data_IF_337122392911
#
_entry.id   IF_337122392911
#
_cell.length_a   1.000
_cell.length_b   1.000
_cell.length_c   1.000
_cell.angle_alpha   90.00
_cell.angle_beta   90.00
_cell.angle_gamma   90.00
#
_symmetry.space_group_name_H-M   'P 1'
#
loop_
_entity.id
_entity.type
_entity.pdbx_description
1 polymer ?
#
# COMPACT_ATOMS: atom_id res chain seq x y z
N UNK A 1 5.56 -4.55 -1.59
CA UNK A 1 6.12 -5.78 -2.56
C UNK A 1 7.40 -6.57 -2.02
N UNK A 2 6.94 -8.11 -1.85
CA UNK A 2 7.80 -8.96 -2.07
C UNK A 2 8.76 -9.62 -3.39
N UNK A 3 9.60 -9.91 -2.71
CA UNK A 3 10.54 -10.40 -3.77
C UNK A 3 10.88 -12.01 -3.29
N UNK A 4 10.93 -12.59 -4.09
CA UNK A 4 10.61 -14.19 -4.54
C UNK A 4 11.92 -14.96 -5.09
N UNK A 5 12.84 -15.43 -4.12
CA UNK A 5 13.65 -16.71 -4.90
C UNK A 5 13.24 -17.87 -4.52
N UNK A 6 13.67 -18.97 -5.31
CA UNK A 6 13.27 -20.37 -4.99
C UNK A 6 13.86 -21.66 -6.01
N UNK A 7 13.19 -22.67 -5.33
CA UNK A 7 13.56 -23.81 -6.65
C UNK A 7 13.31 -23.17 -8.18
N UNK A 8 14.02 -23.67 -8.92
CA UNK A 8 13.95 -23.88 -10.25
C UNK A 8 12.10 -24.41 -10.74
N UNK A 9 11.38 -23.70 -11.20
CA UNK A 9 9.84 -24.30 -11.24
C UNK A 9 8.87 -24.33 -10.22
N UNK A 10 9.23 -23.47 -9.18
CA UNK A 10 8.36 -23.07 -8.14
C UNK A 10 7.24 -22.30 -9.05
N UNK A 11 6.19 -22.45 -8.44
CA UNK A 11 4.86 -22.38 -8.88
C UNK A 11 3.50 -21.66 -7.37
N UNK A 12 2.39 -21.61 -8.05
CA UNK A 12 1.06 -21.15 -6.86
C UNK A 12 1.47 -22.66 -5.78
N UNK A 13 1.73 -23.19 -5.94
CA UNK A 13 1.04 -24.90 -5.52
C UNK A 13 2.10 -25.47 -4.85
N UNK A 14 3.44 -25.31 -5.39
CA UNK A 14 4.77 -25.82 -5.16
C UNK A 14 5.35 -25.35 -5.29
N UNK A 15 6.94 -25.84 -4.77
CA UNK A 15 8.39 -25.44 -4.73
C UNK A 15 8.71 -24.23 -3.47
N UNK A 16 9.79 -25.21 -2.69
CA UNK A 16 10.19 -24.10 -1.80
C UNK A 16 11.26 -22.69 -2.35
N UNK A 17 10.32 -21.50 -1.56
CA UNK A 17 10.71 -20.27 -1.67
C UNK A 17 11.21 -19.20 -0.20
N UNK A 18 11.76 -18.63 -0.97
CA UNK A 18 12.26 -17.42 0.34
C UNK A 18 11.85 -16.24 -0.52
N UNK A 19 11.28 -15.21 1.03
CA UNK A 19 11.03 -13.98 0.65
C UNK A 19 11.07 -12.75 1.14
N UNK A 20 11.59 -11.75 0.85
CA UNK A 20 11.90 -10.32 1.71
C UNK A 20 10.97 -9.42 0.94
N UNK A 21 10.93 -8.59 2.01
CA UNK A 21 9.92 -7.34 1.97
C UNK A 21 10.81 -6.03 2.70
N UNK A 22 10.73 -5.20 2.03
CA UNK A 22 11.08 -3.73 3.09
C UNK A 22 9.42 -2.82 3.27
N UNK A 23 9.88 -3.53 4.91
CA UNK A 23 8.35 -2.16 5.01
C UNK A 23 8.58 -0.85 4.89
N UNK A 24 8.76 -0.24 3.90
CA UNK A 24 9.07 1.26 3.59
C UNK A 24 8.26 1.89 2.71
N UNK A 25 7.67 2.79 2.89
CA UNK A 25 6.80 3.35 1.48
C UNK A 25 7.43 4.72 0.61
N UNK A 26 8.30 4.80 0.94
CA UNK A 26 9.19 6.00 -0.21
C UNK A 26 10.00 5.19 -1.01
N UNK A 27 11.23 5.69 -1.06
CA UNK A 27 12.28 5.01 -2.15
C UNK A 27 12.35 3.37 -1.36
N UNK A 28 12.67 2.68 -1.81
CA UNK A 28 13.57 1.53 -1.41
C UNK A 28 13.92 0.49 -2.64
N UNK A 29 14.91 -0.64 -2.48
CA UNK A 29 15.34 -1.35 -3.39
C UNK A 29 15.12 -2.85 -2.94
N UNK A 30 15.39 -3.57 -3.33
CA UNK A 30 15.66 -5.59 -3.11
C UNK A 30 16.13 -5.68 -4.12
N UNK A 31 17.28 -6.98 -3.40
CA UNK A 31 17.94 -7.62 -4.47
C UNK A 31 18.38 -9.02 -3.88
N UNK A 32 18.81 -10.09 -5.23
CA UNK A 32 19.61 -11.24 -5.12
C UNK A 32 20.71 -11.02 -5.78
N UNK A 33 21.64 -11.44 -4.83
CA UNK A 33 22.99 -11.87 -5.11
C UNK A 33 24.09 -12.95 -5.26
N UNK A 34 24.78 -13.38 -5.73
CA UNK A 34 25.67 -14.08 -5.38
C UNK A 34 26.88 -13.64 -5.93
N UNK A 35 27.51 -14.19 -4.55
CA UNK A 35 29.33 -13.18 -4.87
C UNK A 35 30.07 -14.20 -4.82
N UNK A 36 31.01 -14.20 -5.75
CA UNK A 36 32.04 -14.41 -6.41
C UNK A 36 32.82 -15.83 -5.48
N UNK A 37 32.65 -16.06 -4.06
CA UNK A 37 33.04 -16.81 -3.55
C UNK A 37 31.67 -17.93 -3.24
N UNK A 38 30.33 -17.75 -4.05
CA UNK A 38 29.36 -18.35 -4.18
C UNK A 38 27.79 -18.35 -2.91
N UNK A 39 28.26 -17.11 -2.39
CA UNK A 39 27.32 -17.08 -0.86
C UNK A 39 26.30 -16.39 -1.84
N UNK A 40 24.84 -16.86 -1.56
CA UNK A 40 23.71 -16.35 -2.08
C UNK A 40 22.84 -15.59 -0.90
N UNK A 41 22.21 -14.02 -1.54
CA UNK A 41 22.43 -12.95 -0.46
C UNK A 41 21.04 -12.69 -1.00
N UNK A 42 19.62 -12.87 -0.17
CA UNK A 42 18.59 -11.90 -0.49
C UNK A 42 18.92 -10.75 0.50
N UNK A 43 18.25 -9.53 -0.06
CA UNK A 43 18.42 -8.00 1.04
C UNK A 43 17.62 -6.94 0.38
N UNK A 44 17.02 -6.01 1.48
CA UNK A 44 16.73 -4.32 0.84
C UNK A 44 16.70 -4.30 1.95
N UNK A 45 16.30 -2.54 1.62
CA UNK A 45 16.44 -1.55 2.73
C UNK A 45 15.79 -0.09 1.94
N UNK A 46 15.56 1.02 2.42
CA UNK A 46 15.30 2.21 2.33
C UNK A 46 16.66 2.21 1.00
N UNK A 47 16.36 3.18 -0.35
CA UNK A 47 17.16 4.04 -1.21
C UNK A 47 17.55 5.34 -1.00
N UNK A 48 18.46 5.62 -0.12
CA UNK A 48 18.77 7.19 0.75
C UNK A 48 19.04 7.51 -0.40
N UNK A 49 18.44 8.87 -0.88
CA UNK A 49 19.19 9.81 -1.86
C UNK A 49 20.35 10.60 -1.22
N UNK A 50 21.44 11.54 -1.71
CA UNK A 50 22.38 11.56 -1.19
C UNK A 50 22.39 13.41 -0.29
N UNK A 51 22.60 13.42 0.79
CA UNK A 51 22.08 14.34 2.04
C UNK A 51 20.72 14.00 3.15
N UNK A 52 19.82 12.98 2.46
CA UNK A 52 18.58 12.33 3.55
C UNK A 52 18.78 12.12 4.63
N UNK A 53 20.25 11.39 4.75
CA UNK A 53 20.63 10.96 6.11
C UNK A 53 21.46 11.84 6.46
N UNK A 54 22.03 12.71 7.86
CA UNK A 54 23.57 12.51 8.49
C UNK A 54 23.59 12.58 9.63
N UNK A 55 24.19 11.59 10.05
CA UNK A 55 24.62 11.30 11.67
C UNK A 55 26.03 12.43 12.19
N UNK A 56 25.39 13.20 13.19
CA UNK A 56 26.55 13.92 13.91
C UNK A 56 26.58 12.51 15.28
N UNK A 57 28.03 12.57 15.63
CA UNK A 57 28.94 12.01 16.81
C UNK A 57 27.90 11.56 17.79
N UNK A 58 27.26 10.39 18.22
CA UNK A 58 26.67 10.00 19.10
C UNK A 58 24.94 10.08 18.76
N UNK A 59 24.78 10.18 17.41
CA UNK A 59 23.58 10.06 16.71
C UNK A 59 23.10 8.66 16.83
N UNK A 60 22.07 8.03 16.30
CA UNK A 60 21.90 6.43 15.89
C UNK A 60 20.52 6.67 15.13
N UNK A 61 20.74 5.90 13.67
CA UNK A 61 19.79 6.00 12.53
C UNK A 61 19.23 4.24 12.73
N UNK A 62 18.03 4.34 12.45
CA UNK A 62 17.16 3.08 12.58
C UNK A 62 16.87 2.90 10.91
N UNK A 63 16.78 2.03 10.40
CA UNK A 63 16.62 1.68 9.03
C UNK A 63 15.15 0.94 9.28
N UNK A 64 14.25 0.88 7.86
CA UNK A 64 12.82 0.25 7.80
C UNK A 64 13.16 -1.02 8.32
N UNK A 65 11.73 -1.61 9.12
CA UNK A 65 12.05 -3.30 8.90
C UNK A 65 12.23 -4.14 7.86
N UNK A 66 12.83 -5.09 7.68
CA UNK A 66 12.89 -6.24 6.67
C UNK A 66 12.19 -7.72 7.53
N UNK A 67 11.25 -7.93 6.46
CA UNK A 67 10.23 -9.26 6.16
C UNK A 67 11.19 -10.23 5.65
N UNK A 68 11.49 -11.26 6.29
CA UNK A 68 11.62 -12.79 5.26
C UNK A 68 10.81 -13.33 5.09
N UNK A 69 10.06 -14.53 4.57
CA UNK A 69 9.26 -15.36 4.39
C UNK A 69 10.36 -16.47 4.11
N UNK A 70 9.67 -17.81 4.48
CA UNK A 70 9.99 -19.06 3.73
C UNK A 70 8.44 -19.80 3.56
N UNK A 71 8.47 -20.38 2.36
CA UNK A 71 7.40 -21.30 2.25
C UNK A 71 7.67 -22.26 1.31
N UNK A 72 6.78 -23.39 0.68
CA UNK A 72 6.40 -24.35 -0.24
C UNK A 72 5.36 -23.76 -1.19
N UNK A 73 5.68 -23.37 -2.16
CA UNK A 73 4.51 -22.13 -3.09
C UNK A 73 4.01 -21.16 -2.62
N UNK A 74 3.93 -20.08 -4.17
CA UNK A 74 3.62 -19.14 -3.62
C UNK A 74 2.10 -18.66 -3.10
N UNK A 75 1.01 -19.35 -3.24
CA UNK A 75 -0.05 -19.58 -2.26
C UNK A 75 0.03 -20.09 -0.82
N UNK A 76 1.02 -20.73 -0.27
CA UNK A 76 1.63 -21.01 1.40
C UNK A 76 2.07 -19.62 1.37
N UNK A 77 3.12 -19.06 0.85
CA UNK A 77 3.91 -17.65 1.50
C UNK A 77 2.80 -16.53 1.66
N UNK A 78 1.70 -16.35 0.62
CA UNK A 78 0.81 -15.62 0.74
C UNK A 78 -0.39 -15.69 1.98
N UNK A 79 -1.07 -16.63 1.65
CA UNK A 79 -1.63 -17.37 3.11
C UNK A 79 -1.18 -17.05 4.45
N UNK A 80 0.10 -16.98 4.66
CA UNK A 80 1.06 -16.90 6.17
C UNK A 80 1.19 -15.49 5.90
N UNK A 81 1.71 -14.63 5.40
CA UNK A 81 1.48 -12.98 5.39
C UNK A 81 0.64 -12.35 5.57
N UNK A 82 -0.70 -13.06 4.75
CA UNK A 82 -2.04 -13.02 5.27
C UNK A 82 -2.62 -12.92 6.47
N UNK A 83 -2.26 -14.03 7.15
CA UNK A 83 -2.47 -14.84 8.61
C UNK A 83 -1.88 -14.05 9.22
N UNK A 84 -0.26 -13.79 9.06
CA UNK A 84 0.05 -12.44 10.41
C UNK A 84 0.13 -11.48 10.06
N UNK A 85 -0.73 -10.49 8.93
CA UNK A 85 -1.31 -9.33 8.77
C UNK A 85 -2.52 -9.18 9.82
N UNK A 86 -3.29 -10.59 9.60
CA UNK A 86 -4.46 -10.19 10.16
C UNK A 86 -4.61 -10.61 11.76
N UNK A 87 -3.03 -10.82 12.18
CA UNK A 87 -2.99 -11.22 14.34
C UNK A 87 -1.96 -9.82 14.43
N UNK A 88 -2.20 -8.80 13.40
CA UNK A 88 -1.26 -7.68 13.87
C UNK A 88 -2.77 -6.80 14.85
N UNK A 89 -2.28 -6.25 16.05
CA UNK A 89 -3.12 -5.54 16.56
C UNK A 89 -4.01 -4.24 15.89
N UNK A 90 -3.08 -4.05 14.61
CA UNK A 90 -3.85 -2.64 13.85
C UNK A 90 -4.76 -3.36 12.60
N UNK A 91 -4.93 -4.94 12.62
CA UNK A 91 -6.06 -5.11 11.69
C UNK A 91 -7.06 -4.85 12.06
N UNK A 92 -8.19 -4.45 11.08
CA UNK A 92 -9.54 -4.13 11.36
C UNK A 92 -10.15 -5.02 11.95
N UNK A 93 -10.96 -5.43 12.93
CA UNK A 93 -12.30 -6.13 13.25
C UNK A 93 -13.03 -6.23 12.59
N UNK A 94 -14.06 -5.45 12.29
CA UNK A 94 -14.98 -5.02 11.95
C UNK A 94 -15.22 -4.92 10.35
N UNK A 95 -16.43 -5.79 9.61
CA UNK A 95 -16.36 -5.86 8.31
C UNK A 95 -16.11 -4.59 7.47
N UNK A 96 -15.75 -4.25 6.79
CA UNK A 96 -15.73 -3.18 5.67
C UNK A 96 -17.19 -2.74 4.84
N UNK A 97 -17.36 -1.68 4.90
CA UNK A 97 -18.61 -1.14 4.48
C UNK A 97 -18.62 -1.77 2.64
N UNK A 98 -19.70 -1.75 2.24
CA UNK A 98 -19.87 -1.36 0.64
C UNK A 98 -19.95 -0.06 0.70
N UNK A 99 -18.29 0.09 -0.29
CA UNK A 99 -18.15 1.88 -0.73
C UNK A 99 -18.80 2.07 -1.67
N UNK A 100 -19.78 2.99 -1.76
CA UNK A 100 -20.15 3.69 -3.23
C UNK A 100 -18.60 5.02 -2.95
N UNK A 101 -17.77 4.86 -4.20
CA UNK A 101 -16.95 6.42 -4.28
C UNK A 101 -17.44 7.36 -4.98
N UNK A 102 -18.10 8.46 -5.45
CA UNK A 102 -18.64 9.48 -6.69
C UNK A 102 -17.65 9.53 -7.90
N UNK A 103 -16.00 9.26 -7.86
CA UNK A 103 -15.08 9.85 -8.59
C UNK A 103 -15.46 9.96 -9.81
N UNK A 104 -15.78 8.68 -10.68
CA UNK A 104 -16.16 8.32 -11.74
C UNK A 104 -17.47 8.58 -11.84
N UNK A 105 -18.27 9.08 -10.94
CA UNK A 105 -19.90 9.39 -11.26
C UNK A 105 -19.88 10.54 -11.76
N UNK A 106 -18.88 11.64 -10.59
CA UNK A 106 -19.36 12.71 -11.50
C UNK A 106 -17.61 13.76 -11.51
N UNK A 107 -16.62 13.54 -10.99
CA UNK A 107 -15.28 13.59 -11.44
C UNK A 107 -14.98 15.24 -10.80
N UNK A 108 -14.92 16.46 -11.04
CA UNK A 108 -14.69 17.93 -10.49
C UNK A 108 -16.15 18.57 -10.93
N UNK A 109 -17.43 17.83 -11.72
CA UNK A 109 -18.55 18.66 -11.74
C UNK A 109 -19.93 18.54 -10.14
N UNK A 110 -18.96 18.52 -9.55
CA UNK A 110 -19.92 18.45 -7.65
C UNK A 110 -21.09 19.16 -7.66
N UNK A 111 -22.55 18.91 -8.40
CA UNK A 111 -24.04 19.68 -7.81
C UNK A 111 -24.53 18.63 -6.98
N UNK A 112 -24.60 19.51 -5.72
CA UNK A 112 -25.34 19.33 -4.13
C UNK A 112 -26.01 18.40 -4.64
N UNK A 113 -27.52 18.74 -5.14
CA UNK A 113 -29.00 17.95 -5.54
C UNK A 113 -28.43 16.54 -6.26
N UNK A 114 -27.36 16.57 -7.12
CA UNK A 114 -26.70 15.46 -8.05
C UNK A 114 -26.00 14.62 -6.69
N UNK A 115 -25.55 14.83 -6.14
CA UNK A 115 -24.47 13.98 -5.09
C UNK A 115 -25.83 13.78 -4.24
N UNK A 116 -26.43 14.17 -4.02
CA UNK A 116 -27.59 13.76 -2.70
C UNK A 116 -28.57 12.86 -3.68
N UNK A 117 -29.01 13.06 -4.93
CA UNK A 117 -29.61 11.64 -5.55
C UNK A 117 -29.08 10.61 -5.36
N UNK A 118 -27.74 10.62 -5.58
CA UNK A 118 -26.74 9.63 -5.68
C UNK A 118 -26.48 8.78 -4.53
N UNK A 119 -26.27 9.28 -3.35
CA UNK A 119 -26.45 9.08 -1.83
C UNK A 119 -27.76 8.35 -1.57
N UNK A 120 -29.06 8.76 -1.72
CA UNK A 120 -30.46 8.24 -1.76
C UNK A 120 -30.23 6.70 -2.49
N UNK A 121 -30.15 6.71 -3.67
CA UNK A 121 -30.38 5.64 -4.55
C UNK A 121 -28.87 4.55 -4.15
N UNK A 122 -27.78 4.98 -3.65
CA UNK A 122 -27.10 3.97 -3.15
C UNK A 122 -27.76 3.51 -1.72
N UNK A 123 -28.17 4.08 -0.85
CA UNK A 123 -28.88 3.87 0.19
C UNK A 123 -29.94 2.88 -0.13
N UNK A 124 -30.96 2.84 -1.05
CA UNK A 124 -31.78 1.74 -1.97
C UNK A 124 -30.86 0.68 -2.39
N UNK A 125 -29.63 0.59 -3.07
CA UNK A 125 -29.48 -0.33 -3.24
C UNK A 125 -28.25 -1.15 -1.96
N UNK A 126 -28.49 -0.62 -0.94
CA UNK A 126 -27.86 -1.35 0.72
C UNK A 126 -26.41 -0.75 0.35
N UNK A 127 -25.74 0.31 0.09
CA UNK A 127 -24.45 0.54 0.33
C UNK A 127 -24.71 1.31 1.45
N UNK A 128 -23.50 1.18 2.60
CA UNK A 128 -23.31 1.42 4.09
C UNK A 128 -21.89 2.35 4.16
N UNK A 129 -21.47 2.71 2.88
CA UNK A 129 -20.95 4.02 2.70
C UNK A 129 -20.60 4.85 2.01
N UNK A 130 -21.05 6.68 1.69
CA UNK A 130 -20.70 7.28 0.47
C UNK A 130 -19.36 8.00 0.60
N UNK A 131 -18.78 7.83 -0.25
CA UNK A 131 -17.33 9.04 -0.21
C UNK A 131 -17.42 9.62 -1.87
N UNK A 132 -17.53 10.51 -0.98
CA UNK A 132 -17.05 11.75 -1.78
C UNK A 132 -15.65 12.15 -2.08
N UNK A 133 -14.93 12.05 -3.41
CA UNK A 133 -13.39 12.35 -3.80
C UNK A 133 -13.20 13.80 -4.31
N UNK A 134 -12.32 13.35 -4.43
CA UNK A 134 -11.47 14.95 -4.97
C UNK A 134 -12.50 16.12 -5.82
N UNK A 135 -12.43 17.05 -5.19
CA UNK A 135 -13.37 18.31 -5.84
C UNK A 135 -13.98 19.11 -4.67
N UNK A 136 -14.21 18.23 -4.04
CA UNK A 136 -14.70 19.42 -2.87
C UNK A 136 -13.99 20.44 -1.93
N UNK A 137 -12.92 20.54 -2.38
CA UNK A 137 -12.14 21.60 -1.57
C UNK A 137 -11.95 22.97 -2.79
N UNK A 138 -11.43 24.37 -1.65
CA UNK A 138 -11.31 25.42 -2.73
C UNK A 138 -10.97 25.16 -3.71
N UNK A 139 -11.41 26.06 -4.61
CA UNK A 139 -10.87 25.73 -6.37
C UNK A 139 -10.40 24.66 -7.17
N UNK A 140 -10.85 23.45 -6.33
CA UNK A 140 -10.42 22.32 -7.20
C UNK A 140 -11.43 21.81 -7.84
N UNK A 141 -11.87 22.54 -9.48
CA UNK A 141 -12.38 22.00 -10.25
C UNK A 141 -11.67 21.54 -11.20
N UNK A 142 -10.10 21.24 -11.09
CA UNK A 142 -9.53 20.69 -12.24
C UNK A 142 -8.14 20.09 -11.38
N UNK A 143 -7.75 19.48 -11.84
CA UNK A 143 -6.98 18.65 -11.32
C UNK A 143 -5.15 19.47 -11.73
N UNK A 144 -5.31 20.89 -11.72
CA UNK A 144 -4.36 21.58 -11.76
C UNK A 144 -4.31 22.96 -10.83
N UNK A 145 -5.60 23.36 -9.78
CA UNK A 145 -5.79 24.17 -8.50
C UNK A 145 -6.12 23.27 -7.53
N UNK A 146 -6.06 23.96 -6.48
CA UNK A 146 -6.39 23.65 -5.51
C UNK A 146 -5.96 22.57 -4.24
N UNK A 147 -4.78 22.04 -4.57
CA UNK A 147 -3.94 21.17 -3.65
C UNK A 147 -2.99 22.11 -2.98
N UNK A 148 -3.50 21.55 -1.48
CA UNK A 148 -2.97 22.48 -0.38
C UNK A 148 -4.21 23.18 0.41
N UNK A 149 -5.39 23.23 -0.30
CA UNK A 149 -5.99 24.66 0.41
C UNK A 149 -7.20 23.30 0.59
N UNK A 150 -7.22 23.21 1.68
CA UNK A 150 -8.08 21.97 2.18
C UNK A 150 -8.98 22.49 3.16
N UNK A 151 -10.16 24.00 2.20
CA UNK A 151 -11.12 24.52 3.09
C UNK A 151 -12.34 24.06 2.10
N UNK A 152 -13.63 23.74 2.46
CA UNK A 152 -14.36 23.30 1.60
C UNK A 152 -14.75 24.30 0.88
N UNK A 153 -15.03 24.12 -0.77
CA UNK A 153 -15.41 24.98 -1.67
C UNK A 153 -16.93 25.09 -1.49
N UNK A 154 -17.56 26.35 -0.94
CA UNK A 154 -18.86 26.70 -1.01
C UNK A 154 -19.90 26.61 -2.52
#
# INVERSE_FOLDING_TARGET
>A
MVLFCGQPGFNFASGTIRGVHVAHSGNYRTWIERTNDGVQVLGGGELLLPGEITLAPGNTYHSPDIYFQYADGLDNAARALHRWERSLPSHPSAPRPVTLNVWEAVYFDHDCPRLLALADRAAELGVERFVLDDGWFLGRRNDRAGLGDWRVDP
#
